data_IF_174178044990
#
_entry.id   IF_174178044990
#
_cell.length_a   1.000
_cell.length_b   1.000
_cell.length_c   1.000
_cell.angle_alpha   90.00
_cell.angle_beta   90.00
_cell.angle_gamma   90.00
#
_symmetry.space_group_name_H-M   'P 1'
#
loop_
_entity.id
_entity.type
_entity.pdbx_description
1 polymer ?
#
# COMPACT_ATOMS: atom_id res chain seq x y z
N UNK A 1 12.24 -10.68 -15.83
CA UNK A 1 10.94 -9.61 -15.88
C UNK A 1 10.87 -8.67 -16.73
N UNK A 2 10.56 -8.33 -17.84
CA UNK A 2 10.56 -6.94 -18.64
C UNK A 2 10.54 -5.86 -18.02
N UNK A 3 10.75 -4.31 -17.86
CA UNK A 3 10.18 -3.42 -17.37
C UNK A 3 8.63 -2.79 -17.27
N UNK A 4 8.24 -3.48 -18.39
CA UNK A 4 6.94 -3.07 -18.44
C UNK A 4 5.77 -4.32 -18.24
N UNK A 5 6.46 -5.66 -18.15
CA UNK A 5 5.13 -6.61 -17.29
C UNK A 5 5.39 -6.30 -15.69
N UNK A 6 6.47 -5.69 -14.95
CA UNK A 6 6.87 -5.06 -13.47
C UNK A 6 5.81 -4.07 -13.49
N UNK A 7 5.58 -3.04 -14.29
CA UNK A 7 4.52 -2.07 -13.99
C UNK A 7 3.14 -2.29 -14.25
N UNK A 8 2.66 -3.39 -15.03
CA UNK A 8 1.16 -3.90 -14.76
C UNK A 8 1.04 -4.94 -13.99
N UNK A 9 2.34 -5.58 -13.46
CA UNK A 9 2.25 -6.19 -12.13
C UNK A 9 1.86 -5.22 -10.42
N UNK A 10 2.40 -4.11 -10.75
CA UNK A 10 2.47 -3.07 -9.63
C UNK A 10 1.04 -2.58 -10.08
N UNK A 11 0.58 -2.14 -10.88
CA UNK A 11 -0.69 -1.78 -11.17
C UNK A 11 -2.03 -2.64 -10.95
N UNK A 12 -1.26 -3.77 -11.19
CA UNK A 12 -2.89 -5.02 -10.64
C UNK A 12 -2.76 -4.84 -9.43
N UNK A 13 -1.57 -5.02 -8.62
CA UNK A 13 -1.71 -5.35 -7.51
C UNK A 13 -2.16 -4.22 -6.48
N UNK A 14 -1.75 -2.90 -6.78
CA UNK A 14 -2.25 -1.50 -5.87
C UNK A 14 -3.96 -1.76 -6.65
N UNK A 15 -4.61 -2.31 -7.40
CA UNK A 15 -6.32 -2.31 -7.93
C UNK A 15 -6.63 -3.33 -6.74
N UNK A 16 -5.89 -4.70 -6.44
CA UNK A 16 -6.13 -5.63 -5.21
C UNK A 16 -6.09 -4.99 -3.65
N UNK A 17 -5.02 -4.05 -3.76
CA UNK A 17 -4.55 -3.41 -2.38
C UNK A 17 -5.86 -2.64 -1.75
N UNK A 18 -6.22 -1.96 -3.05
CA UNK A 18 -7.32 -0.58 -3.42
C UNK A 18 -8.88 -1.30 -2.93
N UNK A 19 -8.80 -2.25 -3.05
CA UNK A 19 -9.97 -2.91 -2.97
C UNK A 19 -10.35 -3.94 -1.41
N UNK A 20 -9.05 -4.37 -1.28
CA UNK A 20 -8.85 -4.77 0.13
C UNK A 20 -8.59 -3.48 1.00
N UNK A 21 -8.57 -2.18 1.17
CA UNK A 21 -8.31 -1.11 1.87
C UNK A 21 -9.61 -0.49 1.68
N UNK A 22 -10.67 -0.69 0.88
CA UNK A 22 -12.08 -0.18 0.70
C UNK A 22 -13.44 -0.97 1.27
N UNK A 23 -12.22 -2.27 1.59
CA UNK A 23 -13.16 -3.23 2.03
C UNK A 23 -13.13 -3.39 3.88
N UNK A 24 -11.80 -2.99 4.19
CA UNK A 24 -11.60 -2.37 5.51
C UNK A 24 -12.23 -1.71 6.48
N UNK A 25 -12.04 -1.61 7.83
CA UNK A 25 -12.06 -1.00 8.79
C UNK A 25 -11.32 0.64 8.78
N UNK A 26 -9.86 0.35 7.69
CA UNK A 26 -9.52 1.60 7.88
C UNK A 26 -9.74 2.61 7.41
N UNK A 27 -9.89 3.93 8.66
CA UNK A 27 -10.67 5.18 8.17
C UNK A 27 -10.40 6.02 6.79
N UNK A 28 -10.95 6.48 5.95
CA UNK A 28 -11.10 7.02 4.53
C UNK A 28 -9.56 7.82 4.66
N UNK A 29 -9.35 8.21 5.87
CA UNK A 29 -8.22 9.36 5.93
C UNK A 29 -7.21 8.83 5.68
N UNK A 30 -7.04 7.39 6.19
CA UNK A 30 -5.66 6.71 6.22
C UNK A 30 -5.45 5.83 4.80
N UNK A 31 -6.62 5.74 4.17
CA UNK A 31 -6.83 4.24 3.60
C UNK A 31 -5.46 4.83 2.11
N UNK A 32 -5.28 5.78 1.79
CA UNK A 32 -4.29 6.43 0.84
C UNK A 32 -2.48 5.31 1.66
N UNK A 33 -2.48 5.94 2.83
CA UNK A 33 -1.21 5.60 3.57
C UNK A 33 -1.40 4.34 3.30
N UNK A 34 -2.03 3.65 3.89
CA UNK A 34 -2.36 1.63 3.67
C UNK A 34 -1.85 1.42 2.57
N UNK A 35 -2.62 1.70 1.70
CA UNK A 35 -2.07 1.04 -0.08
C UNK A 35 -0.86 1.50 -0.83
N UNK A 36 -0.12 2.73 -0.41
CA UNK A 36 1.27 2.56 -0.87
C UNK A 36 1.98 2.00 0.40
N UNK A 37 1.85 2.19 1.65
CA UNK A 37 2.61 1.11 2.44
C UNK A 37 2.54 -0.42 2.02
N UNK A 38 1.34 -0.52 1.76
CA UNK A 38 1.09 -2.30 1.52
C UNK A 38 1.62 -2.65 0.19
N UNK A 39 1.76 -1.98 -0.91
CA UNK A 39 2.59 -2.00 -2.32
C UNK A 39 3.76 -1.72 -1.94
N UNK A 40 4.20 -1.23 -1.25
CA UNK A 40 5.85 -0.83 -0.90
C UNK A 40 6.58 -1.67 -0.45
N UNK A 41 6.03 -2.03 1.20
CA UNK A 41 6.53 -3.07 1.99
C UNK A 41 5.77 -4.52 1.90
N UNK A 42 4.99 -4.76 1.61
CA UNK A 42 4.27 -6.13 1.44
C UNK A 42 4.52 -6.89 0.00
N UNK A 43 4.53 -5.98 -1.40
CA UNK A 43 4.55 -6.48 -2.61
C UNK A 43 6.10 -6.32 -2.88
N UNK A 44 6.95 -5.30 -2.26
CA UNK A 44 8.16 -5.09 -2.42
C UNK A 44 7.94 -3.77 -3.91
N UNK A 45 7.40 -3.26 -3.92
CA UNK A 45 7.48 -2.77 -5.00
C UNK A 45 8.23 -1.15 -5.19
N UNK A 46 9.55 -1.10 -5.94
CA UNK A 46 10.45 0.17 -5.78
C UNK A 46 9.72 1.52 -5.60
N UNK A 47 9.87 2.54 -5.09
CA UNK A 47 8.71 3.97 -4.27
C UNK A 47 8.75 4.85 -5.59
N UNK A 48 10.04 4.51 -7.05
CA UNK A 48 9.49 5.16 -8.21
C UNK A 48 8.76 4.67 -9.05
N UNK A 49 8.77 3.23 -8.85
CA UNK A 49 7.67 2.93 -9.75
C UNK A 49 6.15 2.68 -8.84
N UNK A 50 6.31 2.65 -7.55
CA UNK A 50 5.13 2.84 -7.20
C UNK A 50 4.51 4.25 -7.10
N UNK A 51 5.57 5.72 -7.46
CA UNK A 51 4.82 6.69 -7.52
C UNK A 51 4.39 6.42 -9.17
N UNK A 52 4.93 6.04 -10.05
CA UNK A 52 5.09 6.42 -11.43
C UNK A 52 3.03 5.74 -11.29
N UNK A 53 2.63 4.44 -10.99
CA UNK A 53 1.39 3.72 -11.24
C UNK A 53 0.90 3.79 -9.94
N UNK A 54 0.54 4.77 -9.19
CA UNK A 54 -0.26 5.72 -8.31
C UNK A 54 -0.32 6.81 -8.86
N UNK A 55 0.15 7.75 -9.58
CA UNK A 55 0.20 8.88 -10.31
C UNK A 55 -0.16 9.87 -9.15
N UNK A 56 1.70 9.43 -8.50
CA UNK A 56 2.18 10.49 -7.02
C UNK A 56 3.73 11.19 -7.50
N UNK A 57 4.17 11.85 -6.90
CA UNK A 57 5.38 11.95 -6.79
C UNK A 57 6.41 11.06 -5.59
N UNK A 58 7.53 10.36 -5.67
CA UNK A 58 8.31 9.74 -5.00
C UNK A 58 8.15 10.33 -3.47
N UNK A 59 8.03 11.63 -3.12
CA UNK A 59 8.20 12.35 -2.44
C UNK A 59 6.86 12.20 -0.81
N UNK A 60 6.03 12.52 -2.32
CA UNK A 60 4.51 11.75 -1.68
C UNK A 60 4.38 10.20 -1.08
N UNK A 61 4.97 8.98 -1.78
CA UNK A 61 4.83 8.13 -1.47
C UNK A 61 5.65 7.91 0.35
N UNK A 62 7.06 8.58 0.25
CA UNK A 62 7.57 8.43 1.19
C UNK A 62 6.88 9.36 2.30
N UNK A 63 6.39 10.39 2.29
CA UNK A 63 5.27 10.95 3.19
C UNK A 63 4.28 9.96 3.66
N UNK A 64 3.69 9.38 3.02
CA UNK A 64 2.39 8.58 3.09
C UNK A 64 3.10 7.28 3.95
N UNK A 65 4.18 6.52 3.04
CA UNK A 65 4.55 5.55 4.32
C UNK A 65 4.86 5.72 5.20
N UNK A 66 5.43 7.29 6.19
CA UNK A 66 5.91 7.56 7.26
C UNK A 66 4.39 7.56 7.78
N UNK A 67 3.59 8.20 6.87
CA UNK A 67 2.32 8.19 7.89
C UNK A 67 1.73 6.78 8.41
N UNK A 68 1.61 6.09 7.25
CA UNK A 68 1.00 4.74 7.86
C UNK A 68 1.85 3.64 9.27
N UNK A 69 3.09 4.34 9.06
CA UNK A 69 3.98 3.38 9.86
C UNK A 69 3.81 4.58 11.53
N UNK A 70 3.31 5.69 11.69
CA UNK A 70 3.11 6.52 12.44
C UNK A 70 1.98 5.73 13.31
N UNK A 71 0.50 5.97 12.12
CA UNK A 71 -0.37 5.35 12.59
C UNK A 71 -0.75 3.78 12.84
N UNK A 72 0.52 2.86 13.12
CA UNK A 72 0.59 1.71 13.48
C UNK A 72 0.88 1.78 14.95
N UNK A 73 0.87 2.65 15.78
CA UNK A 73 0.35 3.04 17.20
C UNK A 73 -0.77 2.85 17.18
N UNK A 74 -1.69 3.37 16.49
CA UNK A 74 -3.21 3.16 16.87
C UNK A 74 -3.75 1.46 16.54
N UNK A 75 -3.98 0.74 17.74
CA UNK A 75 -4.52 -0.38 17.83
C UNK A 75 -5.67 -0.86 16.38
N UNK A 76 -5.96 0.15 16.67
CA UNK A 76 -7.95 -0.46 15.39
C UNK A 76 -7.30 -0.59 13.87
N UNK A 77 -6.29 0.44 13.76
CA UNK A 77 -5.12 0.70 12.36
C UNK A 77 -4.50 -0.94 12.15
N UNK A 78 -3.47 -0.82 13.47
CA UNK A 78 -2.85 -2.07 12.47
C UNK A 78 -3.31 -3.00 12.81
N UNK A 79 -4.16 -3.43 13.71
CA UNK A 79 -5.05 -4.63 13.41
C UNK A 79 -6.12 -4.62 12.45
N UNK A 80 -6.47 -3.70 11.08
CA UNK A 80 -7.02 -3.50 9.93
C UNK A 80 -6.34 -3.94 8.80
N UNK A 81 -4.46 -3.15 9.04
CA UNK A 81 -3.79 -2.78 8.27
C UNK A 81 -3.34 -4.55 8.25
N UNK A 82 -2.77 -4.97 9.29
CA UNK A 82 -2.54 -7.17 9.78
C UNK A 82 -3.44 -7.81 9.17
N UNK A 83 -4.54 -7.61 8.75
CA UNK A 83 -5.58 -8.74 8.35
C UNK A 83 -5.41 -8.39 7.15
N UNK A 84 -5.07 -7.51 6.33
CA UNK A 84 -5.00 -6.79 4.63
C UNK A 84 -3.81 -7.44 4.28
N UNK A 85 -2.48 -7.32 5.29
CA UNK A 85 -1.15 -8.09 5.35
C UNK A 85 -1.45 -9.34 5.17
N UNK A 86 -2.24 -10.17 6.01
CA UNK A 86 -2.08 -11.46 6.12
C UNK A 86 -2.91 -12.38 4.86
N UNK A 87 -4.05 -11.84 4.72
CA UNK A 87 -4.72 -11.86 3.22
C UNK A 87 -4.25 -11.95 1.88
N UNK A 88 -3.05 -10.53 2.07
CA UNK A 88 -3.08 -10.39 0.37
C UNK A 88 -1.41 -11.27 0.74
N UNK A 89 -0.96 -11.28 1.41
CA UNK A 89 0.53 -11.83 1.53
C UNK A 89 0.67 -13.21 2.67
N UNK A 90 -0.14 -14.01 2.84
CA UNK A 90 -0.29 -14.64 3.41
C UNK A 90 0.81 -15.08 4.87
N UNK A 91 1.21 -14.08 5.50
CA UNK A 91 1.72 -13.53 6.79
C UNK A 91 0.75 -13.36 7.89
#
# INVERSE_FOLDING_TARGET
>A
MTGAKMREAARIALKGIRAAVEASAIRHADRRAAELYLLVTGCNVPQVLAAEVAACTKQNVSKLLAAAEERRDNPDFDAALSRIERAILGE
#
